data_IF_920496692302
#
_entry.id   IF_920496692302
#
_cell.length_a   1.000
_cell.length_b   1.000
_cell.length_c   1.000
_cell.angle_alpha   90.00
_cell.angle_beta   90.00
_cell.angle_gamma   90.00
#
_symmetry.space_group_name_H-M   'P 1'
#
loop_
_entity.id
_entity.type
_entity.pdbx_description
1 polymer ?
#
# COMPACT_ATOMS: atom_id res chain seq x y z
N UNK A 1 51.02 -24.58 42.69
CA UNK A 1 51.88 -23.86 42.08
C UNK A 1 51.67 -21.62 42.26
N UNK A 2 52.01 -21.11 43.60
CA UNK A 2 53.50 -20.66 43.84
C UNK A 2 53.28 -19.19 42.36
N UNK A 3 53.05 -18.00 42.46
CA UNK A 3 53.76 -17.13 44.30
C UNK A 3 53.00 -16.09 43.67
N UNK A 4 53.01 -15.53 45.35
CA UNK A 4 53.67 -14.26 46.19
C UNK A 4 52.90 -12.69 44.67
N UNK A 5 51.64 -12.41 45.98
CA UNK A 5 52.21 -11.11 47.09
C UNK A 5 53.49 -10.19 46.87
N UNK A 6 52.97 -8.69 46.21
CA UNK A 6 53.60 -7.61 46.80
C UNK A 6 52.73 -6.42 46.79
N UNK A 7 52.40 -6.10 48.64
CA UNK A 7 51.40 -4.90 49.15
C UNK A 7 52.64 -3.76 48.74
N UNK A 8 51.57 -2.47 48.49
CA UNK A 8 52.33 -1.12 48.93
C UNK A 8 51.82 0.05 49.44
N UNK A 9 52.20 0.72 50.47
CA UNK A 9 52.15 1.54 51.40
C UNK A 9 51.21 2.35 50.85
N UNK A 10 50.37 3.30 51.03
CA UNK A 10 49.69 4.58 50.78
C UNK A 10 50.84 5.90 51.31
N UNK A 11 51.60 6.18 49.95
CA UNK A 11 51.96 7.70 50.47
C UNK A 11 51.62 8.90 50.85
N UNK A 12 51.39 9.56 51.88
CA UNK A 12 50.37 10.46 52.58
C UNK A 12 51.03 12.00 51.77
N UNK A 13 51.09 12.55 51.54
CA UNK A 13 51.28 14.09 50.38
C UNK A 13 50.64 15.04 50.89
N UNK A 14 51.13 15.93 52.13
CA UNK A 14 50.65 16.59 53.05
C UNK A 14 51.09 17.94 52.14
N UNK A 15 50.35 18.94 50.95
CA UNK A 15 50.34 19.66 50.65
C UNK A 15 49.89 20.86 50.87
N UNK A 16 50.80 21.75 51.61
CA UNK A 16 49.97 23.16 52.39
C UNK A 16 50.29 24.30 50.83
N UNK A 17 49.00 24.40 50.20
CA UNK A 17 48.85 25.31 49.56
C UNK A 17 48.11 26.76 50.16
N UNK A 18 48.67 27.41 49.96
CA UNK A 18 48.28 29.18 50.34
C UNK A 18 47.04 29.71 49.67
N UNK A 19 46.15 30.23 50.45
CA UNK A 19 44.93 30.73 50.00
C UNK A 19 45.31 32.04 48.77
N UNK A 20 45.86 31.52 47.99
CA UNK A 20 45.29 32.49 46.74
C UNK A 20 44.08 32.99 46.53
N UNK A 21 43.63 34.26 46.20
CA UNK A 21 42.72 34.86 46.24
C UNK A 21 41.56 33.72 45.09
N UNK A 22 40.69 33.55 45.50
CA UNK A 22 39.28 32.90 44.91
C UNK A 22 38.34 34.26 44.27
N UNK A 23 39.20 34.26 42.15
CA UNK A 23 38.86 34.98 41.51
C UNK A 23 37.37 33.92 41.40
N UNK A 24 36.57 34.97 40.88
CA UNK A 24 34.98 34.68 40.99
C UNK A 24 35.43 33.55 39.88
N UNK A 25 34.74 32.29 40.05
CA UNK A 25 34.83 31.10 39.59
C UNK A 25 33.22 31.67 38.44
N UNK A 26 33.22 31.83 37.25
CA UNK A 26 31.93 32.22 36.35
C UNK A 26 30.96 30.79 37.16
N UNK A 27 29.61 31.60 37.54
CA UNK A 27 28.87 30.04 37.66
C UNK A 27 28.64 29.00 36.78
N UNK A 28 28.78 27.81 36.92
CA UNK A 28 28.79 26.65 35.61
C UNK A 28 27.38 26.43 34.75
N UNK A 29 27.82 27.07 33.41
CA UNK A 29 26.75 27.22 32.76
C UNK A 29 26.07 25.96 32.30
N UNK A 30 24.54 26.42 32.94
CA UNK A 30 23.88 24.85 33.22
C UNK A 30 24.10 23.82 31.32
N UNK A 31 24.25 22.72 31.31
CA UNK A 31 24.85 22.26 30.06
C UNK A 31 22.96 22.37 29.36
N UNK A 32 22.90 22.88 27.86
CA UNK A 32 21.88 23.05 27.01
C UNK A 32 21.50 21.22 26.67
N UNK A 33 20.56 20.54 27.01
CA UNK A 33 19.83 19.22 26.73
C UNK A 33 20.25 19.27 25.09
N UNK A 34 20.00 20.28 24.32
CA UNK A 34 20.22 20.30 23.12
C UNK A 34 21.43 21.12 22.39
N UNK A 35 22.40 20.85 21.53
CA UNK A 35 23.89 21.62 21.57
C UNK A 35 23.52 22.77 20.41
N UNK A 36 22.33 22.56 19.51
CA UNK A 36 21.95 23.69 18.89
C UNK A 36 20.99 24.72 19.28
N UNK A 37 20.48 24.52 20.10
CA UNK A 37 19.54 25.10 20.92
C UNK A 37 19.98 27.08 20.79
N UNK A 38 19.41 27.87 20.24
CA UNK A 38 19.33 29.15 20.40
C UNK A 38 20.15 29.17 22.05
N UNK A 39 20.82 30.73 22.19
CA UNK A 39 20.81 31.24 23.41
C UNK A 39 19.43 31.73 23.87
N UNK A 40 19.55 32.03 25.41
CA UNK A 40 18.72 32.44 26.15
C UNK A 40 18.66 34.43 26.22
N UNK A 41 17.90 34.85 26.18
CA UNK A 41 17.48 36.55 26.25
C UNK A 41 18.06 36.80 24.62
N UNK A 42 18.16 36.13 23.45
CA UNK A 42 18.35 36.27 22.03
C UNK A 42 17.18 37.30 21.76
N UNK A 43 17.13 38.45 21.42
CA UNK A 43 16.52 39.37 20.84
C UNK A 43 15.65 38.91 19.17
N UNK A 44 14.44 39.58 18.58
CA UNK A 44 13.78 39.29 17.62
C UNK A 44 14.60 39.16 16.40
N UNK A 45 15.64 40.15 16.68
CA UNK A 45 15.99 40.63 15.53
C UNK A 45 17.85 39.44 14.98
N UNK A 46 17.87 39.19 16.63
CA UNK A 46 18.61 38.50 16.48
C UNK A 46 18.66 36.60 16.43
N UNK A 47 17.42 36.11 16.54
CA UNK A 47 16.12 34.89 16.65
C UNK A 47 16.34 34.98 15.21
N UNK A 48 15.87 35.79 14.07
CA UNK A 48 15.70 35.41 12.78
C UNK A 48 16.57 35.50 12.25
N UNK A 49 17.85 36.07 12.94
CA UNK A 49 19.55 35.55 12.00
C UNK A 49 19.73 34.31 12.57
N UNK A 50 19.49 33.89 13.80
CA UNK A 50 19.85 32.59 14.19
C UNK A 50 19.02 31.68 13.08
N UNK A 51 17.99 31.53 12.44
CA UNK A 51 16.97 30.98 12.21
C UNK A 51 17.74 30.75 10.41
N UNK A 52 18.04 32.16 10.01
CA UNK A 52 18.80 32.09 9.17
C UNK A 52 20.18 31.78 8.45
N UNK A 53 20.83 31.84 10.02
CA UNK A 53 22.39 31.05 10.11
C UNK A 53 21.95 29.48 9.63
N UNK A 54 20.95 28.88 10.63
CA UNK A 54 20.60 27.65 10.59
C UNK A 54 19.85 26.97 9.17
N UNK A 55 19.36 27.73 8.37
CA UNK A 55 19.05 27.39 7.27
C UNK A 55 20.20 27.43 6.23
N UNK A 56 21.32 27.90 6.36
CA UNK A 56 22.31 27.86 5.34
C UNK A 56 23.24 26.98 5.64
N UNK A 57 23.26 26.28 6.93
CA UNK A 57 23.69 25.49 7.12
C UNK A 57 24.05 23.96 6.31
N UNK A 58 25.53 23.34 5.88
CA UNK A 58 25.53 22.23 5.01
C UNK A 58 24.29 21.12 5.65
N UNK A 59 24.14 20.84 4.61
CA UNK A 59 22.89 19.14 4.82
C UNK A 59 23.27 18.32 5.70
N UNK A 60 24.79 17.49 5.74
CA UNK A 60 25.18 17.17 6.47
C UNK A 60 24.92 17.41 8.33
N UNK A 61 25.06 18.50 8.76
CA UNK A 61 24.73 18.86 9.87
C UNK A 61 23.43 19.40 10.02
N UNK A 62 22.51 19.84 9.03
CA UNK A 62 21.32 19.77 9.33
C UNK A 62 20.55 18.76 9.65
N UNK A 63 20.93 17.38 9.32
CA UNK A 63 20.61 15.92 9.60
C UNK A 63 21.11 15.83 10.86
N UNK A 64 21.25 16.51 11.56
CA UNK A 64 21.74 16.02 13.13
C UNK A 64 20.60 16.17 14.17
N UNK A 65 20.45 15.39 15.25
CA UNK A 65 19.69 15.32 16.11
C UNK A 65 19.65 16.61 16.88
N UNK A 66 18.30 17.04 17.43
CA UNK A 66 18.40 18.56 17.77
C UNK A 66 18.50 19.80 17.04
N UNK A 67 18.31 19.92 15.85
CA UNK A 67 18.76 20.36 14.54
C UNK A 67 17.32 21.15 14.24
N UNK A 68 16.46 20.37 13.94
CA UNK A 68 15.43 20.98 13.86
C UNK A 68 14.42 21.43 14.68
N UNK A 69 14.71 20.82 15.90
CA UNK A 69 14.06 21.10 17.49
C UNK A 69 14.48 22.85 17.76
N UNK A 70 16.00 23.23 17.57
CA UNK A 70 16.24 24.18 17.65
C UNK A 70 16.12 25.28 16.64
N UNK A 71 15.27 24.93 15.33
CA UNK A 71 15.07 26.03 14.53
C UNK A 71 13.73 26.25 15.27
N UNK A 72 12.74 25.09 15.17
CA UNK A 72 11.49 25.20 15.82
C UNK A 72 11.62 26.48 17.27
N UNK A 73 12.68 25.56 18.67
CA UNK A 73 12.53 26.14 19.35
C UNK A 73 12.50 28.02 19.05
N UNK A 74 13.96 28.33 18.50
CA UNK A 74 13.35 29.78 18.11
C UNK A 74 12.83 30.27 17.15
N UNK A 75 11.50 29.55 16.33
CA UNK A 75 10.59 30.30 15.63
C UNK A 75 9.19 30.54 17.04
N UNK A 76 9.04 29.67 18.03
CA UNK A 76 8.21 29.71 18.84
C UNK A 76 8.71 31.18 19.74
N UNK A 77 9.71 31.23 20.14
CA UNK A 77 10.72 32.07 20.56
C UNK A 77 9.94 33.69 20.18
N UNK A 78 10.34 33.64 18.75
CA UNK A 78 9.78 34.71 17.74
C UNK A 78 7.98 35.02 17.46
N UNK A 79 7.45 33.80 18.02
CA UNK A 79 5.71 33.99 17.86
C UNK A 79 5.23 34.26 19.26
N UNK A 80 5.71 33.72 20.20
CA UNK A 80 5.29 34.06 21.70
C UNK A 80 6.03 35.54 22.21
N UNK A 81 6.76 36.21 22.08
CA UNK A 81 7.51 37.34 21.66
C UNK A 81 6.76 38.67 20.70
N UNK A 82 7.18 40.02 21.46
CA UNK A 82 6.86 41.08 20.00
C UNK A 82 7.65 41.67 19.33
N UNK A 83 7.26 40.62 17.95
CA UNK A 83 7.93 40.50 16.82
C UNK A 83 7.16 41.20 15.75
N UNK A 84 8.01 42.02 15.05
CA UNK A 84 7.29 42.59 14.27
C UNK A 84 6.12 41.38 13.48
N UNK A 85 5.22 41.98 12.18
CA UNK A 85 5.14 40.78 11.13
C UNK A 85 5.70 40.47 10.55
N UNK A 86 6.81 41.18 9.56
CA UNK A 86 7.87 40.47 9.05
C UNK A 86 8.87 39.24 9.51
N UNK A 87 9.00 39.53 11.03
CA UNK A 87 9.38 38.67 11.76
C UNK A 87 8.73 37.28 12.23
N UNK A 88 7.34 37.57 12.69
CA UNK A 88 6.37 36.18 12.70
C UNK A 88 6.65 35.42 11.65
N UNK A 89 6.00 35.90 10.37
CA UNK A 89 6.38 35.72 8.66
C UNK A 89 7.48 34.37 8.70
N UNK A 90 8.84 34.83 9.03
CA UNK A 90 9.93 34.24 9.06
C UNK A 90 9.69 33.10 10.17
N UNK A 91 9.38 33.04 11.03
CA UNK A 91 9.49 32.34 12.20
C UNK A 91 8.28 31.47 11.51
N UNK A 92 7.16 32.04 11.54
CA UNK A 92 5.98 31.00 10.68
C UNK A 92 6.10 29.80 9.30
N UNK A 93 7.48 30.49 8.65
CA UNK A 93 7.81 29.66 7.57
C UNK A 93 8.95 28.82 7.94
N UNK A 94 9.54 28.84 8.61
CA UNK A 94 10.75 27.75 9.52
C UNK A 94 10.15 27.19 9.97
N UNK A 95 8.89 27.38 11.15
CA UNK A 95 8.36 26.42 12.07
C UNK A 95 7.76 25.06 11.50
N UNK A 96 7.21 25.66 10.02
CA UNK A 96 6.27 25.19 9.57
C UNK A 96 7.59 23.91 8.44
N UNK A 97 8.33 24.18 7.87
CA UNK A 97 9.62 23.77 7.11
C UNK A 97 9.99 22.72 7.81
N UNK A 98 10.91 22.70 8.96
CA UNK A 98 11.09 22.22 10.17
C UNK A 98 10.66 21.45 10.81
N UNK A 99 9.29 21.63 11.00
CA UNK A 99 8.50 20.38 11.68
C UNK A 99 7.92 19.37 10.63
N UNK A 100 7.95 19.62 9.04
CA UNK A 100 7.71 18.95 8.34
C UNK A 100 8.73 18.16 7.87
N UNK A 101 10.10 18.84 8.06
CA UNK A 101 11.11 17.72 7.63
C UNK A 101 11.45 16.86 8.35
N UNK A 102 10.69 16.97 9.57
CA UNK A 102 10.80 15.81 11.08
C UNK A 102 9.51 14.91 10.89
N UNK A 103 8.63 15.35 9.98
CA UNK A 103 7.30 14.10 9.51
C UNK A 103 7.63 13.41 8.55
N UNK A 104 8.69 13.83 7.23
CA UNK A 104 8.96 12.84 6.54
C UNK A 104 10.39 12.01 6.79
N UNK A 105 11.13 12.34 7.98
CA UNK A 105 11.38 11.45 8.93
C UNK A 105 11.03 10.30 9.91
N UNK A 106 9.73 10.32 9.97
CA UNK A 106 8.89 9.40 10.27
C UNK A 106 8.47 9.91 11.82
N UNK A 107 8.07 11.50 12.18
CA UNK A 107 8.62 11.76 13.76
C UNK A 107 6.71 12.04 14.02
N UNK A 108 6.02 11.25 14.67
CA UNK A 108 4.50 11.04 14.67
C UNK A 108 4.15 12.35 15.71
N UNK A 109 5.35 13.18 16.29
CA UNK A 109 5.12 14.03 17.28
C UNK A 109 5.28 15.32 16.97
N UNK A 110 5.98 15.26 15.57
CA UNK A 110 6.16 16.65 14.82
C UNK A 110 5.31 16.75 13.98
N UNK A 111 4.30 15.90 13.39
CA UNK A 111 2.97 15.62 12.24
C UNK A 111 2.31 16.12 13.30
N UNK A 112 1.75 16.16 14.66
CA UNK A 112 1.12 16.13 15.59
C UNK A 112 1.18 17.90 16.32
N UNK A 113 2.32 18.03 15.80
CA UNK A 113 2.56 19.74 16.30
C UNK A 113 2.69 20.36 14.66
N UNK A 114 2.38 20.17 13.85
CA UNK A 114 2.89 20.67 12.43
C UNK A 114 1.06 20.83 12.25
N UNK A 115 0.31 19.83 12.57
CA UNK A 115 -1.41 19.89 12.52
C UNK A 115 -1.74 21.04 13.01
N UNK A 116 -1.59 20.80 14.23
CA UNK A 116 -2.20 21.69 15.34
C UNK A 116 -1.32 23.23 15.01
N UNK A 117 -0.44 23.61 14.53
CA UNK A 117 0.12 24.29 14.24
C UNK A 117 -0.72 25.61 12.85
N UNK A 118 -0.98 24.60 12.17
CA UNK A 118 -1.37 25.15 11.15
C UNK A 118 -2.97 24.99 10.98
N UNK A 119 -3.39 24.53 11.72
CA UNK A 119 -5.34 24.90 11.47
C UNK A 119 -5.21 26.32 12.81
N UNK A 120 -3.72 26.63 13.32
CA UNK A 120 -3.94 27.62 14.56
C UNK A 120 -3.77 29.30 13.53
N UNK A 121 -3.16 28.82 12.23
CA UNK A 121 -2.84 30.04 11.05
C UNK A 121 -4.39 30.52 10.33
N UNK A 122 -4.75 31.88 11.30
CA UNK A 122 -5.46 32.39 10.49
C UNK A 122 -5.77 32.71 9.40
N UNK A 123 -7.10 33.27 8.13
CA UNK A 123 -6.89 33.54 7.13
C UNK A 123 -5.93 34.76 6.33
N UNK A 124 -5.29 35.40 7.72
CA UNK A 124 -5.32 36.96 7.59
C UNK A 124 -3.52 37.34 7.39
N UNK A 125 -3.22 36.10 6.58
CA UNK A 125 -1.38 35.84 6.06
C UNK A 125 -1.29 36.25 5.25
N UNK A 126 0.39 36.44 5.05
CA UNK A 126 0.84 36.85 4.12
C UNK A 126 0.64 35.56 3.23
N UNK A 127 1.22 35.95 1.48
CA UNK A 127 0.98 35.72 0.19
C UNK A 127 2.00 33.98 0.26
N UNK A 128 2.89 34.08 1.16
CA UNK A 128 3.94 32.90 0.99
C UNK A 128 3.45 32.32 2.30
N UNK A 129 2.88 32.41 3.46
CA UNK A 129 2.73 31.74 4.16
C UNK A 129 0.97 30.84 4.11
N UNK A 130 0.23 31.47 3.16
CA UNK A 130 -0.76 31.06 2.96
C UNK A 130 -1.10 29.81 1.97
N UNK A 131 0.22 29.68 1.24
CA UNK A 131 0.56 29.16 0.28
C UNK A 131 1.24 27.51 0.85
N UNK A 132 1.70 27.79 1.93
CA UNK A 132 2.15 26.67 2.84
C UNK A 132 1.48 26.24 3.69
N UNK A 133 0.02 27.06 4.30
CA UNK A 133 -1.32 26.49 4.66
C UNK A 133 -1.67 25.56 4.02
N UNK A 134 -1.74 26.32 2.76
CA UNK A 134 -2.65 25.49 1.79
C UNK A 134 -2.18 24.07 1.36
N UNK A 135 -0.89 24.30 0.93
CA UNK A 135 0.20 22.57 0.73
C UNK A 135 -0.27 21.62 1.94
N UNK A 136 -0.19 22.15 3.17
CA UNK A 136 -0.90 21.58 4.37
C UNK A 136 -2.15 20.71 4.46
N UNK A 137 -2.63 21.63 4.40
CA UNK A 137 -4.17 21.30 4.51
C UNK A 137 -4.57 20.48 3.30
N UNK A 138 -4.09 20.39 2.32
CA UNK A 138 -4.83 19.61 1.12
C UNK A 138 -3.70 17.95 1.23
N UNK A 139 -2.74 18.27 2.02
CA UNK A 139 -1.72 17.07 1.70
C UNK A 139 -2.61 16.19 3.06
N UNK A 140 -3.23 17.01 4.00
CA UNK A 140 -3.34 16.02 5.68
C UNK A 140 -5.32 15.60 5.12
N UNK A 141 -5.69 16.28 3.89
CA UNK A 141 -6.75 16.20 3.48
C UNK A 141 -6.74 14.97 2.86
N UNK A 142 -5.74 14.96 1.88
CA UNK A 142 -5.34 13.83 0.67
C UNK A 142 -4.90 12.20 2.06
N UNK A 143 -4.29 12.47 3.11
CA UNK A 143 -3.90 11.52 4.15
C UNK A 143 -5.01 10.75 4.90
N UNK A 144 -6.20 11.92 4.79
CA UNK A 144 -7.40 11.09 5.52
C UNK A 144 -8.38 10.97 4.38
N UNK A 145 -7.81 10.38 3.09
CA UNK A 145 -9.07 9.87 2.11
C UNK A 145 -9.37 8.95 2.71
N UNK A 146 -9.34 7.82 3.53
CA UNK A 146 -9.90 6.58 4.14
C UNK A 146 -11.06 6.97 4.46
N UNK A 147 -11.36 8.03 4.92
CA UNK A 147 -12.45 8.15 5.89
C UNK A 147 -13.32 8.97 5.08
N UNK A 148 -13.45 9.42 3.36
CA UNK A 148 -14.14 10.52 2.68
C UNK A 148 -15.17 9.36 2.03
N UNK A 149 -16.25 9.77 1.33
CA UNK A 149 -17.34 9.71 0.37
C UNK A 149 -16.50 9.84 -0.87
N UNK A 150 -17.58 9.22 -1.71
CA UNK A 150 -17.37 9.01 -3.12
C UNK A 150 -16.89 10.65 -3.76
N UNK A 151 -18.19 11.03 -3.23
CA UNK A 151 -18.27 12.40 -3.76
C UNK A 151 -16.70 13.67 -3.50
N UNK A 152 -16.57 13.32 -1.76
CA UNK A 152 -15.37 14.28 -1.43
C UNK A 152 -14.45 14.37 -1.65
N UNK A 153 -14.17 12.14 -2.34
CA UNK A 153 -12.63 12.32 -2.75
C UNK A 153 -12.34 12.70 -4.47
N UNK A 154 -14.18 12.94 -4.89
CA UNK A 154 -13.48 13.29 -6.40
C UNK A 154 -13.09 14.53 -5.93
N UNK A 155 -14.02 15.80 -4.88
CA UNK A 155 -13.38 17.15 -4.80
C UNK A 155 -12.32 17.01 -3.95
N UNK A 156 -11.61 16.49 -3.48
CA UNK A 156 -10.01 16.16 -3.17
C UNK A 156 -9.24 16.30 -4.21
N UNK A 157 -9.64 15.23 -5.13
CA UNK A 157 -8.41 14.83 -6.15
C UNK A 157 -8.87 16.18 -7.18
N UNK A 158 -9.94 16.79 -7.73
CA UNK A 158 -10.29 18.03 -8.18
C UNK A 158 -8.79 19.23 -7.59
N UNK A 159 -8.78 19.46 -6.10
CA UNK A 159 -8.31 20.03 -5.72
C UNK A 159 -6.85 19.58 -5.87
N UNK A 160 -6.04 18.59 -6.07
CA UNK A 160 -4.63 17.67 -5.74
C UNK A 160 -4.75 18.16 -7.41
N UNK A 161 -5.21 18.10 -8.23
CA UNK A 161 -4.96 18.36 -9.75
C UNK A 161 -4.87 19.45 -9.75
N UNK A 162 -5.87 20.62 -9.30
CA UNK A 162 -5.50 21.97 -9.41
C UNK A 162 -4.04 22.51 -9.15
N UNK A 163 -3.57 22.16 -7.41
CA UNK A 163 -2.36 21.98 -6.67
C UNK A 163 -0.92 21.96 -7.62
N UNK A 164 -1.30 20.80 -8.12
CA UNK A 164 0.28 20.22 -9.16
C UNK A 164 -0.07 20.89 -10.24
N UNK A 165 -0.77 21.58 -10.81
CA UNK A 165 -0.67 22.24 -12.02
C UNK A 165 -0.08 23.44 -11.66
N UNK A 166 -0.78 24.38 -11.06
CA UNK A 166 -0.01 25.62 -10.25
C UNK A 166 1.32 25.11 -9.63
N UNK A 167 1.40 24.32 -8.84
CA UNK A 167 3.20 24.44 -8.48
C UNK A 167 3.93 23.85 -8.74
N UNK A 168 5.14 24.31 -8.67
CA UNK A 168 6.58 23.53 -9.34
C UNK A 168 7.10 22.47 -8.58
N UNK A 169 6.45 21.13 -8.74
CA UNK A 169 6.97 20.41 -7.82
C UNK A 169 8.07 19.62 -7.63
N UNK A 170 8.91 19.25 -6.61
CA UNK A 170 9.77 18.95 -6.04
C UNK A 170 9.63 17.46 -5.38
N UNK A 171 10.75 17.41 -4.35
CA UNK A 171 11.03 15.96 -3.71
C UNK A 171 10.05 16.50 -2.61
N UNK A 172 10.17 17.79 -1.81
CA UNK A 172 8.86 17.54 -0.84
C UNK A 172 7.58 17.26 -1.25
N UNK A 173 7.18 17.29 -2.53
CA UNK A 173 5.58 16.87 -2.90
C UNK A 173 5.38 15.60 -2.67
N UNK A 174 6.89 14.82 -2.95
CA UNK A 174 6.50 13.18 -2.70
C UNK A 174 5.27 12.70 -1.87
N UNK A 175 5.23 13.02 -0.42
CA UNK A 175 4.50 12.78 0.17
C UNK A 175 2.60 12.87 -0.16
N UNK A 176 2.54 14.28 -0.59
CA UNK A 176 0.91 14.41 -1.28
C UNK A 176 0.91 13.54 -2.27
N UNK A 177 1.74 13.36 -3.20
CA UNK A 177 1.56 12.66 -4.40
C UNK A 177 1.48 11.14 -4.08
N UNK A 178 2.17 10.69 -3.41
CA UNK A 178 1.67 9.41 -2.70
C UNK A 178 0.47 9.15 -2.17
N UNK A 179 -0.28 10.44 -1.24
CA UNK A 179 -0.92 10.02 -0.76
C UNK A 179 -2.47 10.52 -2.52
N UNK A 180 -2.09 10.91 -3.08
CA UNK A 180 -3.34 11.59 -4.30
C UNK A 180 -3.31 10.00 -4.96
N UNK A 181 -2.88 9.21 -4.98
CA UNK A 181 -2.01 7.87 -5.79
C UNK A 181 -3.34 6.74 -4.77
N UNK A 182 -2.93 7.33 -3.51
CA UNK A 182 -3.70 6.26 -2.44
C UNK A 182 -5.11 6.61 -2.53
N UNK A 183 -5.46 7.78 -2.68
CA UNK A 183 -6.71 8.28 -2.91
C UNK A 183 -7.45 7.80 -3.90
N UNK A 184 -6.86 7.75 -5.52
CA UNK A 184 -7.58 6.97 -6.36
C UNK A 184 -7.26 6.01 -6.04
N UNK A 185 -6.83 4.94 -5.84
CA UNK A 185 -6.92 3.94 -5.19
C UNK A 185 -8.69 3.39 -4.87
N UNK A 186 -8.92 4.46 -3.77
CA UNK A 186 -10.09 4.20 -2.93
C UNK A 186 -11.49 4.24 -4.03
N UNK A 187 -11.39 4.93 -5.45
CA UNK A 187 -12.33 5.06 -6.27
C UNK A 187 -13.01 3.57 -6.32
N UNK A 188 -13.95 3.28 -7.27
CA UNK A 188 -14.87 2.16 -7.48
C UNK A 188 -13.51 1.66 -8.91
N UNK A 189 -13.79 0.57 -9.47
CA UNK A 189 -12.62 -0.28 -10.35
C UNK A 189 -13.80 0.69 -11.69
N UNK A 190 -12.82 0.74 -12.81
CA UNK A 190 -13.82 1.75 -13.91
C UNK A 190 -12.63 2.74 -14.65
N UNK A 191 -13.31 2.95 -15.54
CA UNK A 191 -12.58 4.29 -16.82
C UNK A 191 -12.48 5.71 -15.70
N UNK A 192 -13.75 6.09 -14.53
CA UNK A 192 -13.09 7.10 -13.79
C UNK A 192 -11.87 7.03 -13.15
N UNK A 193 -11.44 5.83 -12.76
CA UNK A 193 -10.14 5.50 -11.63
C UNK A 193 -8.97 5.54 -12.38
N UNK A 194 -9.47 4.79 -13.79
CA UNK A 194 -8.22 4.85 -14.97
C UNK A 194 -7.83 6.07 -15.05
N UNK A 195 -9.01 7.29 -15.28
CA UNK A 195 -8.87 8.49 -15.95
C UNK A 195 -7.44 9.65 -14.60
N UNK A 196 -8.21 8.95 -13.69
CA UNK A 196 -7.34 9.84 -12.57
C UNK A 196 -5.89 9.49 -12.86
N UNK A 197 -5.72 8.26 -12.57
CA UNK A 197 -4.28 7.51 -12.94
C UNK A 197 -3.77 8.05 -13.74
N UNK A 198 -4.14 8.02 -15.21
CA UNK A 198 -3.23 8.81 -16.05
C UNK A 198 -2.97 10.06 -15.85
N UNK A 199 -4.24 10.97 -15.62
CA UNK A 199 -3.99 12.03 -15.15
C UNK A 199 -2.77 12.68 -14.31
N UNK A 200 -2.79 12.11 -13.05
CA UNK A 200 -1.90 12.43 -12.16
C UNK A 200 -0.61 11.57 -12.13
N UNK A 201 -0.74 10.48 -12.76
CA UNK A 201 0.56 9.65 -13.27
C UNK A 201 1.44 10.76 -14.04
N UNK A 202 0.77 11.07 -15.36
CA UNK A 202 1.52 12.05 -16.73
C UNK A 202 1.75 13.07 -15.93
N UNK A 203 1.09 13.84 -14.98
CA UNK A 203 1.72 15.30 -14.26
C UNK A 203 2.92 14.96 -13.59
N UNK A 204 3.13 13.53 -12.81
CA UNK A 204 4.21 13.50 -12.15
C UNK A 204 5.21 13.20 -13.43
N UNK A 205 5.29 12.21 -14.01
CA UNK A 205 5.95 11.49 -14.94
C UNK A 205 6.95 12.45 -15.67
N UNK A 206 5.93 13.94 -15.96
CA UNK A 206 6.69 15.11 -16.42
C UNK A 206 7.41 15.88 -15.82
N UNK A 207 7.88 15.13 -14.40
CA UNK A 207 8.58 16.40 -13.54
C UNK A 207 9.89 16.65 -13.68
N UNK A 208 10.20 17.77 -13.69
CA UNK A 208 12.07 17.44 -13.19
C UNK A 208 12.99 16.76 -12.19
N UNK A 209 11.99 16.80 -11.24
CA UNK A 209 12.74 15.95 -10.15
C UNK A 209 12.01 14.30 -10.46
N UNK A 210 13.62 13.84 -10.79
CA UNK A 210 14.00 12.44 -10.85
C UNK A 210 12.86 11.41 -10.02
N UNK A 211 12.70 11.62 -8.79
CA UNK A 211 11.69 10.52 -7.95
C UNK A 211 10.50 11.48 -8.30
N UNK A 212 9.88 12.39 -8.35
CA UNK A 212 8.65 12.43 -9.15
C UNK A 212 8.33 11.93 -10.31
N UNK A 213 9.45 11.36 -11.14
CA UNK A 213 9.14 11.44 -12.52
C UNK A 213 8.80 10.13 -12.51
N UNK A 214 10.21 9.11 -11.90
CA UNK A 214 9.95 7.72 -11.66
C UNK A 214 8.75 7.27 -11.05
N UNK A 215 8.18 7.88 -10.13
CA UNK A 215 7.09 7.90 -9.37
C UNK A 215 5.91 7.86 -10.30
N UNK A 216 5.74 8.86 -11.07
CA UNK A 216 4.54 9.07 -12.50
C UNK A 216 4.59 8.09 -13.35
N UNK A 217 5.97 7.76 -13.85
CA UNK A 217 6.43 6.41 -14.37
C UNK A 217 5.39 4.89 -14.15
N UNK A 218 5.97 5.09 -12.88
CA UNK A 218 5.61 3.62 -11.80
C UNK A 218 4.14 3.16 -11.70
N UNK A 219 3.37 4.29 -12.03
CA UNK A 219 2.04 4.88 -11.39
C UNK A 219 0.93 4.68 -12.70
N UNK A 220 1.81 4.82 -13.95
CA UNK A 220 1.41 4.43 -15.15
C UNK A 220 1.73 3.26 -16.05
N UNK A 221 2.89 2.72 -15.55
CA UNK A 221 2.90 1.02 -15.46
C UNK A 221 1.54 0.42 -14.69
N UNK A 222 1.67 0.60 -13.51
CA UNK A 222 1.11 -0.16 -12.90
C UNK A 222 -0.77 0.27 -13.90
N UNK A 223 -0.74 1.15 -13.68
CA UNK A 223 -2.08 1.19 -14.87
C UNK A 223 -2.08 0.41 -16.62
N UNK A 224 -1.19 0.21 -16.64
CA UNK A 224 -1.26 -0.62 -18.00
C UNK A 224 -0.90 -2.05 -17.84
N UNK A 225 -0.46 -2.65 -16.82
CA UNK A 225 -0.21 -3.63 -16.48
C UNK A 225 -1.48 -4.27 -15.42
N UNK A 226 -3.10 -3.21 -14.94
CA UNK A 226 -3.81 -3.77 -14.73
C UNK A 226 -5.02 -3.50 -15.99
N UNK A 227 -4.49 -2.79 -16.95
CA UNK A 227 -5.45 -3.13 -18.18
C UNK A 227 -5.63 -4.29 -18.84
N UNK A 228 -3.85 -4.70 -19.05
CA UNK A 228 -3.25 -6.15 -20.00
C UNK A 228 -3.81 -7.37 -19.14
N UNK A 229 -3.99 -7.28 -17.63
CA UNK A 229 -4.40 -8.08 -16.80
C UNK A 229 -6.15 -8.45 -17.20
N UNK A 230 -6.68 -7.29 -17.21
CA UNK A 230 -8.12 -6.89 -18.19
C UNK A 230 -8.62 -7.19 -19.09
N UNK A 231 -7.32 -6.79 -20.19
CA UNK A 231 -7.91 -7.44 -21.56
C UNK A 231 -7.23 -8.67 -22.08
N UNK A 232 -7.32 -9.96 -21.46
CA UNK A 232 -7.27 -11.27 -22.14
C UNK A 232 -8.13 -11.93 -22.11
N UNK A 233 -9.87 -11.29 -23.14
CA UNK A 233 -11.28 -11.47 -22.90
C UNK A 233 -11.40 -12.80 -23.57
N UNK A 234 -10.37 -14.06 -24.71
CA UNK A 234 -10.31 -15.07 -25.23
C UNK A 234 -9.48 -15.59 -24.09
N UNK A 235 -8.49 -15.63 -23.77
CA UNK A 235 -7.79 -16.40 -22.23
C UNK A 235 -9.19 -16.52 -21.44
N UNK A 236 -9.96 -15.16 -21.12
CA UNK A 236 -10.88 -15.56 -20.16
C UNK A 236 -12.02 -16.78 -20.28
N UNK A 237 -12.21 -16.68 -21.75
CA UNK A 237 -13.57 -17.98 -22.13
C UNK A 237 -12.43 -19.32 -22.03
N UNK A 238 -11.62 -19.07 -22.56
CA UNK A 238 -10.67 -20.59 -22.14
C UNK A 238 -10.69 -21.22 -20.95
N UNK A 239 -10.22 -19.90 -20.22
CA UNK A 239 -10.50 -20.64 -18.74
C UNK A 239 -11.36 -20.97 -18.02
N UNK A 240 -12.50 -20.18 -18.15
CA UNK A 240 -13.97 -20.54 -17.87
C UNK A 240 -13.99 -21.99 -18.70
N UNK A 241 -13.87 -22.25 -19.72
CA UNK A 241 -13.73 -23.28 -20.36
C UNK A 241 -13.50 -24.69 -19.60
N UNK A 242 -12.17 -24.44 -19.55
CA UNK A 242 -11.14 -25.48 -18.65
C UNK A 242 -12.13 -25.45 -17.49
N UNK A 243 -11.99 -24.83 -16.90
CA UNK A 243 -13.08 -24.65 -15.47
C UNK A 243 -14.36 -25.61 -15.41
N UNK A 244 -15.57 -25.38 -16.45
CA UNK A 244 -16.34 -26.14 -16.71
C UNK A 244 -16.65 -27.47 -17.06
N UNK A 245 -15.37 -27.64 -17.69
CA UNK A 245 -14.91 -29.13 -18.66
C UNK A 245 -14.63 -29.58 -17.43
N UNK A 246 -13.69 -29.27 -16.42
CA UNK A 246 -13.59 -30.01 -15.06
C UNK A 246 -14.02 -30.52 -14.17
N UNK A 247 -15.50 -29.45 -13.98
CA UNK A 247 -16.90 -30.06 -12.92
C UNK A 247 -17.60 -30.73 -13.80
N UNK A 248 -17.74 -30.81 -14.97
CA UNK A 248 -18.14 -31.52 -15.67
C UNK A 248 -17.84 -33.22 -15.25
N UNK A 249 -16.48 -33.40 -14.80
CA UNK A 249 -16.18 -34.81 -14.65
C UNK A 249 -16.34 -34.74 -13.23
N UNK A 250 -15.97 -34.08 -12.75
CA UNK A 250 -15.39 -34.03 -11.19
C UNK A 250 -16.55 -33.08 -9.78
N UNK A 251 -17.67 -33.42 -10.39
CA UNK A 251 -18.67 -32.63 -9.51
C UNK A 251 -19.14 -33.80 -8.50
N UNK A 252 -19.83 -33.34 -7.32
CA UNK A 252 -20.22 -34.19 -6.25
C UNK A 252 -21.90 -34.13 -6.38
N UNK A 253 -22.14 -33.97 -7.31
CA UNK A 253 -23.51 -34.04 -7.89
C UNK A 253 -24.15 -35.79 -7.14
N UNK A 254 -25.54 -35.80 -7.50
CA UNK A 254 -26.10 -37.03 -7.33
C UNK A 254 -26.55 -37.27 -8.55
N UNK A 255 -26.97 -36.48 -9.66
CA UNK A 255 -26.98 -36.78 -10.97
C UNK A 255 -25.57 -37.17 -11.94
N UNK A 256 -24.47 -36.56 -10.98
CA UNK A 256 -23.29 -36.58 -11.60
C UNK A 256 -23.25 -36.24 -13.06
N UNK A 257 -22.66 -36.85 -13.81
CA UNK A 257 -22.45 -37.29 -15.37
C UNK A 257 -23.56 -37.75 -16.25
N UNK A 258 -24.80 -37.82 -15.66
CA UNK A 258 -26.46 -38.36 -15.80
C UNK A 258 -27.69 -37.63 -16.08
N UNK A 259 -26.89 -35.92 -15.15
CA UNK A 259 -27.98 -35.44 -15.87
C UNK A 259 -28.40 -34.99 -17.04
N UNK A 260 -29.93 -34.55 -16.94
CA UNK A 260 -30.46 -34.40 -18.51
C UNK A 260 -30.04 -33.07 -19.33
N UNK A 261 -29.31 -31.92 -18.50
CA UNK A 261 -28.68 -31.08 -19.18
C UNK A 261 -28.05 -30.39 -18.37
N UNK A 262 -26.79 -29.61 -18.76
CA UNK A 262 -25.80 -28.92 -18.00
C UNK A 262 -26.40 -27.27 -18.11
N UNK A 263 -26.45 -26.81 -17.63
CA UNK A 263 -26.74 -25.06 -17.34
C UNK A 263 -25.54 -24.09 -16.94
N UNK A 264 -24.99 -23.26 -17.51
CA UNK A 264 -23.74 -22.11 -17.69
C UNK A 264 -24.22 -21.15 -16.81
N UNK A 265 -23.60 -20.54 -16.15
CA UNK A 265 -23.78 -18.96 -15.46
C UNK A 265 -22.23 -18.49 -15.43
N UNK A 266 -21.73 -17.26 -15.56
CA UNK A 266 -20.42 -16.65 -15.06
C UNK A 266 -20.82 -15.03 -14.85
N UNK A 267 -20.40 -14.84 -12.94
CA UNK A 267 -20.79 -13.72 -12.90
C UNK A 267 -22.39 -13.33 -12.64
N UNK A 268 -22.87 -13.88 -12.54
CA UNK A 268 -24.58 -14.75 -12.36
C UNK A 268 -25.23 -14.40 -13.47
N UNK A 269 -24.87 -14.01 -14.74
CA UNK A 269 -25.13 -14.06 -15.71
C UNK A 269 -25.05 -15.35 -17.23
N UNK A 270 -25.60 -15.14 -18.34
CA UNK A 270 -25.05 -16.39 -18.91
C UNK A 270 -24.12 -15.90 -19.74
N UNK A 271 -23.60 -16.66 -19.96
CA UNK A 271 -22.11 -17.10 -21.06
C UNK A 271 -22.83 -16.64 -22.57
N UNK A 272 -21.82 -15.59 -22.98
CA UNK A 272 -22.50 -14.86 -24.64
C UNK A 272 -22.29 -16.85 -25.92
N UNK A 273 -23.63 -16.27 -26.32
CA UNK A 273 -23.95 -17.27 -27.49
C UNK A 273 -22.41 -18.41 -28.21
N UNK A 274 -21.59 -17.29 -28.62
CA UNK A 274 -20.53 -18.02 -29.06
C UNK A 274 -19.30 -18.94 -28.28
N UNK A 275 -19.48 -18.55 -26.48
CA UNK A 275 -18.85 -19.29 -25.99
C UNK A 275 -19.91 -20.69 -25.69
N UNK A 276 -21.43 -20.77 -25.80
CA UNK A 276 -21.81 -21.98 -25.27
C UNK A 276 -21.68 -22.93 -26.50
N UNK A 277 -21.45 -22.49 -27.76
CA UNK A 277 -21.11 -23.15 -28.86
C UNK A 277 -19.85 -24.22 -29.08
N UNK A 278 -19.12 -23.59 -28.29
CA UNK A 278 -17.71 -24.68 -27.80
C UNK A 278 -18.49 -26.06 -26.89
N UNK A 279 -19.79 -25.90 -26.38
CA UNK A 279 -20.00 -27.54 -25.88
C UNK A 279 -21.32 -28.31 -26.33
N UNK A 280 -21.32 -27.51 -28.13
CA UNK A 280 -22.65 -28.24 -28.81
C UNK A 280 -22.49 -30.31 -28.26
N UNK A 281 -21.52 -30.36 -28.78
CA UNK A 281 -21.20 -31.56 -28.96
C UNK A 281 -20.77 -32.38 -27.68
N UNK A 282 -21.27 -31.78 -26.36
CA UNK A 282 -21.09 -31.94 -25.08
C UNK A 282 -22.45 -32.71 -24.76
N UNK A 283 -22.21 -34.06 -24.27
CA UNK A 283 -23.46 -34.83 -23.72
C UNK A 283 -22.75 -35.38 -22.21
N UNK A 284 -24.04 -34.58 -21.18
CA UNK A 284 -24.98 -34.08 -21.14
C UNK A 284 -25.43 -32.34 -22.32
N UNK A 285 -26.30 -32.35 -22.31
CA UNK A 285 -26.36 -30.80 -23.54
C UNK A 285 -26.26 -29.98 -22.53
N UNK A 286 -25.43 -28.78 -23.16
CA UNK A 286 -24.97 -27.44 -22.19
C UNK A 286 -25.84 -26.01 -23.15
N UNK A 287 -26.37 -25.94 -21.83
CA UNK A 287 -27.50 -24.45 -22.07
C UNK A 287 -27.23 -23.27 -21.07
N UNK A 288 -27.67 -21.91 -21.38
CA UNK A 288 -27.77 -21.12 -21.19
C UNK A 288 -28.51 -21.02 -19.36
N UNK A 289 -27.46 -20.47 -17.94
CA UNK A 289 -28.03 -20.71 -16.88
C UNK A 289 -29.75 -20.01 -16.71
N UNK A 290 -30.00 -19.27 -17.32
CA UNK A 290 -31.28 -18.46 -17.07
C UNK A 290 -32.12 -19.65 -17.55
N UNK A 291 -31.77 -20.79 -18.39
CA UNK A 291 -33.35 -21.62 -18.70
C UNK A 291 -32.78 -22.91 -17.73
N UNK A 292 -32.05 -22.37 -16.71
CA UNK A 292 -31.97 -23.82 -15.57
C UNK A 292 -33.76 -23.95 -14.64
N UNK A 293 -34.46 -25.00 -14.44
CA UNK A 293 -35.29 -25.14 -13.92
C UNK A 293 -34.65 -26.48 -12.40
N UNK A 294 -35.72 -26.52 -11.65
CA UNK A 294 -35.04 -27.05 -10.66
C UNK A 294 -35.68 -28.72 -11.20
N UNK A 295 -34.39 -29.59 -11.10
CA UNK A 295 -35.17 -31.05 -11.37
C UNK A 295 -35.00 -31.20 -13.24
N UNK A 296 -34.47 -29.71 -13.96
CA UNK A 296 -34.38 -29.59 -15.88
C UNK A 296 -32.63 -30.37 -15.62
N UNK A 297 -31.88 -30.50 -14.88
CA UNK A 297 -30.38 -30.62 -15.07
C UNK A 297 -29.26 -30.45 -13.79
N UNK A 298 -28.01 -30.08 -13.77
CA UNK A 298 -27.29 -29.36 -12.97
C UNK A 298 -27.03 -28.10 -13.27
N UNK A 299 -26.83 -26.75 -12.91
CA UNK A 299 -26.37 -25.84 -12.96
C UNK A 299 -24.97 -25.45 -12.64
N UNK A 300 -24.21 -24.99 -13.58
CA UNK A 300 -22.50 -25.38 -13.31
C UNK A 300 -22.71 -23.71 -13.13
N UNK A 301 -21.64 -22.93 -12.47
CA UNK A 301 -21.52 -21.59 -12.17
C UNK A 301 -19.85 -20.93 -11.96
N UNK A 302 -19.32 -20.49 -12.61
CA UNK A 302 -18.24 -19.45 -12.34
C UNK A 302 -18.69 -18.07 -11.60
N UNK A 303 -18.10 -18.14 -9.99
CA UNK A 303 -18.28 -16.55 -9.67
C UNK A 303 -17.27 -15.00 -9.80
N UNK A 304 -16.41 -15.93 -9.18
CA UNK A 304 -15.15 -14.64 -9.43
C UNK A 304 -13.86 -15.52 -10.33
N UNK A 305 -12.95 -14.63 -10.59
CA UNK A 305 -12.08 -14.74 -11.48
C UNK A 305 -10.80 -13.82 -11.34
N UNK A 306 -9.64 -14.33 -11.42
CA UNK A 306 -8.51 -13.65 -10.64
C UNK A 306 -6.93 -14.38 -11.33
N UNK A 307 -6.21 -13.67 -11.99
CA UNK A 307 -5.43 -13.90 -12.86
C UNK A 307 -4.05 -13.58 -11.83
N UNK A 308 -3.60 -14.83 -11.44
CA UNK A 308 -2.26 -14.90 -10.41
C UNK A 308 -0.90 -14.70 -11.26
N UNK A 309 -0.79 -14.81 -12.34
CA UNK A 309 0.29 -14.64 -13.23
C UNK A 309 0.22 -14.42 -14.50
N UNK A 310 1.05 -14.42 -15.69
CA UNK A 310 0.39 -14.46 -17.12
C UNK A 310 0.06 -15.82 -17.58
N UNK A 311 0.29 -17.28 -17.11
CA UNK A 311 0.17 -18.63 -17.47
C UNK A 311 -0.72 -19.11 -16.37
N UNK A 312 -1.10 -18.27 -15.05
CA UNK A 312 -2.12 -19.24 -14.07
C UNK A 312 -3.12 -17.95 -13.85
N UNK A 313 -4.21 -18.65 -13.44
CA UNK A 313 -5.27 -18.17 -13.02
C UNK A 313 -6.23 -19.13 -11.47
N UNK A 314 -6.84 -17.83 -10.82
CA UNK A 314 -7.98 -18.56 -9.63
C UNK A 314 -9.22 -18.19 -9.85
N UNK A 315 -10.09 -19.00 -10.35
CA UNK A 315 -11.63 -19.66 -10.28
C UNK A 315 -12.39 -19.90 -9.16
N UNK A 316 -13.44 -18.90 -8.69
CA UNK A 316 -14.16 -19.65 -7.73
C UNK A 316 -15.61 -20.03 -8.32
N UNK A 317 -15.82 -20.88 -8.25
CA UNK A 317 -17.13 -21.63 -8.64
C UNK A 317 -17.31 -23.12 -8.13
N UNK A 318 -18.76 -23.14 -8.88
CA UNK A 318 -19.24 -24.51 -8.30
C UNK A 318 -20.46 -25.33 -9.46
N UNK A 319 -21.46 -25.90 -8.28
CA UNK A 319 -22.87 -26.26 -9.14
C UNK A 319 -23.83 -26.71 -8.23
N UNK A 320 -25.34 -26.75 -8.50
CA UNK A 320 -26.23 -26.50 -8.30
C UNK A 320 -27.40 -27.18 -8.56
N UNK A 321 -27.86 -28.36 -8.05
CA UNK A 321 -28.49 -29.65 -8.08
C UNK A 321 -30.07 -28.79 -7.30
N UNK A 322 -30.77 -28.08 -7.41
CA UNK A 322 -31.78 -27.85 -7.31
C UNK A 322 -31.74 -27.91 -5.24
N UNK A 323 -32.72 -28.89 -4.86
CA UNK A 323 -33.08 -29.50 -3.59
C UNK A 323 -32.40 -30.57 -3.18
N UNK A 324 -30.97 -30.87 -3.84
CA UNK A 324 -30.40 -32.16 -3.72
C UNK A 324 -29.30 -31.39 -3.13
N UNK A 325 -28.50 -31.22 -3.36
CA UNK A 325 -27.07 -30.50 -3.49
C UNK A 325 -26.58 -29.01 -4.36
N UNK A 326 -25.17 -28.76 -3.81
CA UNK A 326 -24.59 -27.56 -4.23
C UNK A 326 -23.09 -27.32 -3.55
N UNK A 327 -22.43 -26.64 -4.45
CA UNK A 327 -21.09 -26.69 -4.02
C UNK A 327 -20.84 -25.25 -4.50
N UNK A 328 -19.40 -24.80 -3.65
CA UNK A 328 -18.50 -23.80 -3.92
C UNK A 328 -17.09 -24.23 -3.93
N UNK A 329 -16.15 -23.80 -4.98
CA UNK A 329 -14.85 -24.34 -5.12
C UNK A 329 -14.02 -23.13 -5.52
N UNK A 330 -12.37 -23.30 -5.09
CA UNK A 330 -11.90 -22.54 -5.66
C UNK A 330 -10.73 -22.84 -6.78
N UNK A 331 -10.40 -23.02 -8.07
CA UNK A 331 -9.41 -23.63 -9.11
C UNK A 331 -8.81 -23.13 -9.51
N UNK A 332 -7.43 -23.55 -9.36
CA UNK A 332 -6.57 -23.03 -10.09
C UNK A 332 -6.15 -23.75 -11.28
N UNK A 333 -6.01 -22.81 -12.08
CA UNK A 333 -6.08 -23.04 -13.38
C UNK A 333 -4.87 -22.71 -14.42
N UNK A 334 -3.81 -23.65 -15.36
CA UNK A 334 -2.72 -22.97 -15.60
C UNK A 334 -2.85 -23.16 -17.00
N UNK A 335 -2.30 -22.50 -17.77
CA UNK A 335 -1.97 -22.77 -19.41
C UNK A 335 -0.87 -23.28 -19.55
N UNK A 336 -0.92 -24.39 -20.60
CA UNK A 336 0.15 -25.78 -20.73
C UNK A 336 -0.26 -25.54 -22.62
N UNK A 337 0.96 -26.03 -23.19
CA UNK A 337 0.74 -26.18 -24.86
C UNK A 337 -0.50 -26.11 -25.25
N UNK A 338 -1.30 -27.04 -24.44
CA UNK A 338 -2.70 -27.94 -25.10
C UNK A 338 -3.62 -26.86 -24.82
N UNK A 339 -3.41 -25.65 -24.04
CA UNK A 339 -4.33 -24.84 -23.37
C UNK A 339 -4.60 -24.27 -22.00
N UNK A 340 -5.65 -24.12 -22.06
CA UNK A 340 -5.62 -24.47 -19.77
C UNK A 340 -6.31 -25.10 -19.95
N UNK A 341 -5.87 -25.26 -18.15
CA UNK A 341 -6.12 -26.86 -17.87
C UNK A 341 -6.04 -26.59 -15.71
N UNK A 342 -7.16 -27.12 -15.26
CA UNK A 342 -7.59 -27.36 -14.24
C UNK A 342 -6.20 -28.18 -13.44
N UNK A 343 -5.78 -27.62 -12.62
CA UNK A 343 -4.00 -28.58 -11.88
C UNK A 343 -4.37 -28.63 -10.57
N UNK A 344 -5.44 -27.81 -10.00
CA UNK A 344 -6.06 -28.16 -8.58
C UNK A 344 -7.48 -27.41 -8.17
N UNK A 345 -7.90 -27.82 -7.48
CA UNK A 345 -9.23 -27.41 -6.56
C UNK A 345 -9.03 -27.35 -5.22
N UNK A 346 -10.00 -26.72 -4.45
CA UNK A 346 -9.93 -26.69 -3.24
C UNK A 346 -11.39 -26.26 -2.77
N UNK A 347 -12.29 -27.07 -2.17
CA UNK A 347 -13.13 -27.52 -2.09
C UNK A 347 -13.55 -26.23 -0.38
N UNK A 348 -14.73 -25.67 -0.67
CA UNK A 348 -14.72 -24.09 0.03
C UNK A 348 -16.26 -25.05 1.28
N UNK A 349 -17.06 -25.34 0.06
CA UNK A 349 -18.02 -25.42 0.74
C UNK A 349 -19.12 -26.71 0.06
N UNK A 350 -19.35 -27.48 0.97
CA UNK A 350 -20.93 -27.81 0.11
C UNK A 350 -21.99 -28.55 1.06
N UNK A 351 -23.25 -28.05 0.16
CA UNK A 351 -24.70 -28.05 0.69
C UNK A 351 -25.24 -29.40 0.56
N UNK A 352 -26.05 -29.88 1.05
CA UNK A 352 -26.71 -31.29 0.82
C UNK A 352 -28.24 -31.13 1.27
N UNK A 353 -29.68 -31.11 0.87
CA UNK A 353 -30.53 -31.55 0.83
C UNK A 353 -31.30 -32.83 1.75
N UNK A 354 -31.30 -32.92 2.84
CA UNK A 354 -31.68 -33.80 3.66
C UNK A 354 -33.05 -34.03 3.56
N UNK A 355 -34.20 -34.71 3.50
CA UNK A 355 -35.55 -34.76 4.12
C UNK A 355 -35.39 -35.10 5.88
N UNK A 356 -35.30 -35.11 6.31
CA UNK A 356 -35.57 -35.56 7.32
C UNK A 356 -36.78 -36.64 7.62
N UNK A 357 -36.63 -37.16 8.79
CA UNK A 357 -37.55 -38.37 8.78
C UNK A 357 -39.00 -37.66 9.50
N UNK A 358 -39.29 -36.48 9.61
CA UNK A 358 -40.38 -35.80 9.68
C UNK A 358 -41.00 -34.96 8.30
N UNK A 359 -40.14 -35.17 7.35
CA UNK A 359 -40.62 -34.66 5.85
C UNK A 359 -40.22 -33.39 5.62
N UNK A 360 -39.53 -32.69 6.57
CA UNK A 360 -39.17 -31.42 6.60
C UNK A 360 -37.62 -31.14 5.72
N UNK A 361 -37.74 -30.53 4.87
CA UNK A 361 -36.34 -30.49 4.04
C UNK A 361 -35.51 -29.39 5.20
N UNK A 362 -34.32 -30.58 5.40
CA UNK A 362 -33.55 -29.75 6.29
C UNK A 362 -32.29 -29.30 5.38
N UNK A 363 -31.53 -28.20 5.97
CA UNK A 363 -29.98 -27.89 4.86
C UNK A 363 -28.90 -28.04 5.75
N UNK A 364 -27.99 -28.93 5.49
CA UNK A 364 -26.65 -28.96 6.31
C UNK A 364 -25.55 -28.26 5.52
N UNK A 365 -24.87 -27.10 6.04
CA UNK A 365 -23.85 -26.18 4.79
C UNK A 365 -22.49 -27.18 5.60
N UNK A 366 -21.79 -27.98 4.96
CA UNK A 366 -20.75 -28.03 5.55
C UNK A 366 -19.63 -27.87 5.31
N UNK A 367 -19.20 -26.47 5.87
CA UNK A 367 -17.89 -25.30 5.66
C UNK A 367 -16.76 -26.71 5.94
N UNK A 368 -16.04 -26.48 4.89
CA UNK A 368 -14.48 -27.41 5.05
C UNK A 368 -13.51 -26.30 5.26
N UNK A 369 -12.88 -26.60 6.55
CA UNK A 369 -12.18 -25.76 7.06
C UNK A 369 -10.48 -25.64 6.15
N UNK A 370 -10.72 -24.36 5.71
CA UNK A 370 -9.21 -24.39 4.79
C UNK A 370 -8.29 -24.83 5.60
N UNK A 371 -7.33 -25.43 4.81
CA UNK A 371 -6.19 -25.90 5.67
C UNK A 371 -5.24 -24.59 6.13
N UNK A 372 -4.63 -24.54 7.38
CA UNK A 372 -4.04 -23.18 8.30
C UNK A 372 -2.81 -23.09 7.50
N UNK A 373 -2.51 -22.52 6.29
CA UNK A 373 -1.40 -22.48 5.52
C UNK A 373 -0.75 -23.73 5.28
N UNK A 374 0.33 -23.68 4.24
CA UNK A 374 1.04 -25.04 4.13
C UNK A 374 2.21 -24.81 4.59
N UNK A 375 2.54 -26.16 5.47
CA UNK A 375 3.82 -26.53 6.47
C UNK A 375 4.75 -25.32 5.80
N UNK A 376 5.84 -24.88 6.39
CA UNK A 376 6.75 -24.43 5.93
C UNK A 376 8.30 -25.44 5.23
N UNK A 377 7.71 -26.57 5.09
CA UNK A 377 8.73 -27.81 4.46
C UNK A 377 8.67 -27.63 3.00
N UNK A 378 7.40 -27.07 2.69
CA UNK A 378 6.71 -27.37 1.33
C UNK A 378 7.03 -25.87 0.23
N UNK A 379 7.35 -24.77 1.60
CA UNK A 379 7.31 -24.08 1.04
C UNK A 379 9.13 -23.32 0.58
N UNK A 380 10.09 -24.51 1.15
CA UNK A 380 11.19 -25.03 1.38
C UNK A 380 11.61 -25.69 -0.04
N UNK A 381 10.86 -26.66 -0.40
CA UNK A 381 10.96 -27.78 -1.49
C UNK A 381 10.97 -27.05 -3.04
N UNK A 382 9.91 -26.00 -2.89
CA UNK A 382 9.64 -25.02 -4.00
C UNK A 382 10.85 -23.97 -4.10
N UNK A 383 11.49 -23.53 -3.62
CA UNK A 383 12.55 -22.61 -3.29
C UNK A 383 13.35 -23.44 -3.72
N UNK A 384 13.64 -24.43 -3.44
CA UNK A 384 15.11 -25.03 -3.95
C UNK A 384 14.60 -25.41 -5.25
N UNK A 385 13.74 -25.91 -6.18
CA UNK A 385 13.83 -26.36 -7.26
C UNK A 385 13.92 -25.45 -8.56
N UNK A 386 13.36 -24.29 -7.86
CA UNK A 386 13.69 -22.88 -8.73
C UNK A 386 14.86 -22.56 -8.87
N UNK A 387 15.78 -22.76 -7.51
CA UNK A 387 17.00 -22.07 -7.63
C UNK A 387 18.10 -23.28 -8.65
N UNK A 388 17.82 -24.60 -8.43
CA UNK A 388 17.90 -25.72 -9.43
C UNK A 388 17.63 -25.86 -10.76
N UNK A 389 16.35 -25.00 -11.15
CA UNK A 389 16.39 -24.59 -12.82
C UNK A 389 17.04 -23.14 -13.15
N UNK A 390 17.40 -22.28 -12.07
CA UNK A 390 18.01 -21.05 -12.52
C UNK A 390 19.69 -21.29 -12.63
N UNK A 391 20.44 -22.59 -12.23
CA UNK A 391 21.43 -22.97 -12.14
C UNK A 391 21.50 -23.68 -13.78
N UNK A 392 20.92 -24.74 -13.86
CA UNK A 392 20.96 -24.97 -15.58
C UNK A 392 20.32 -24.30 -16.36
N UNK A 393 19.83 -23.36 -16.86
CA UNK A 393 19.61 -21.73 -17.78
C UNK A 393 20.84 -21.59 -17.41
N UNK A 394 21.66 -21.57 -16.87
CA UNK A 394 22.84 -20.32 -16.48
C UNK A 394 23.91 -21.15 -17.47
N UNK A 395 24.12 -22.13 -17.28
CA UNK A 395 24.85 -23.12 -17.91
C UNK A 395 24.96 -23.25 -19.09
N UNK A 396 23.67 -23.37 -19.92
CA UNK A 396 23.64 -23.55 -21.27
C UNK A 396 23.81 -22.39 -22.06
N UNK A 397 23.69 -20.88 -21.21
CA UNK A 397 24.06 -19.42 -21.95
C UNK A 397 26.17 -19.89 -22.49
N UNK A 398 26.62 -20.70 -21.83
CA UNK A 398 27.88 -20.90 -22.11
C UNK A 398 28.89 -21.68 -22.83
N UNK A 399 27.81 -22.37 -23.36
CA UNK A 399 27.67 -23.93 -24.26
C UNK A 399 27.21 -22.82 -25.70
N UNK A 400 27.20 -21.97 -26.16
CA UNK A 400 27.04 -20.92 -27.26
C UNK A 400 27.95 -19.82 -27.81
N UNK A 401 28.97 -19.64 -27.02
CA UNK A 401 30.24 -18.55 -27.16
C UNK A 401 31.88 -19.62 -27.55
N UNK A 402 31.48 -20.42 -27.82
CA UNK A 402 33.11 -21.23 -28.39
C UNK A 402 32.34 -21.96 -29.53
#
# INVERSE_FOLDING_TARGET
>A
MNSKSLRLLPVSFLLLFGTMGRGEQPAPVAQRSNVYSPRDGLSPAQLVKFISDMQVKPRAIQKRRGFNAAVVEAAERLLDGDSSDKQKEVAILAKIEFLYRDVDGGNEAADAKLEAFVKSLKDNQSEKVAAQVRFYALEYRALAAKGLSAAKLRDLLADLGTFFKETTLTERHSRIATAAVAAIDRLAEGKEREAYFRTFGNMFAKNKDRTLAQYGTDVLKRLEDEAAKNSRPNEYWDVCEAVFRYQFGHNASGAQQRAKAYFLSVGGTDPPAKFLRRFERHRPLVKPGSQFKVGAGLQFRIGSFKWTGETTAEVEGGYYEGNLSSSGNTYKVQKTDAGWKVTGRIMSWISQGGKSATGTATWCVLQVARPKREPASVQRLVREDRKRESIQVGSRRQSKIA
#
